data_IF_428086030867
#
_entry.id   IF_428086030867
#
_cell.length_a   1.000
_cell.length_b   1.000
_cell.length_c   1.000
_cell.angle_alpha   90.00
_cell.angle_beta   90.00
_cell.angle_gamma   90.00
#
_symmetry.space_group_name_H-M   'P 1'
#
loop_
_entity.id
_entity.type
_entity.pdbx_description
1 polymer ?
#
# COMPACT_ATOMS: atom_id res chain seq x y z
N UNK A 1 -25.53 -0.65 0.92
CA UNK A 1 -25.43 0.99 1.52
C UNK A 1 -24.43 1.17 0.42
N UNK A 2 -24.70 2.83 -0.05
CA UNK A 2 -23.55 3.32 -1.09
C UNK A 2 -22.55 4.07 0.02
N UNK A 3 -21.76 3.62 -0.29
CA UNK A 3 -20.22 4.61 0.37
C UNK A 3 -20.13 5.87 -0.35
N UNK A 4 -19.99 6.71 0.42
CA UNK A 4 -20.06 8.37 -0.06
C UNK A 4 -18.27 8.42 0.35
N UNK A 5 -17.93 8.99 -0.99
CA UNK A 5 -16.50 9.57 -1.37
C UNK A 5 -15.74 10.06 -0.23
N UNK A 6 -14.68 10.12 0.87
CA UNK A 6 -13.98 11.51 1.36
C UNK A 6 -14.88 11.49 2.72
N UNK A 7 -14.53 10.07 3.44
CA UNK A 7 -15.43 9.75 4.52
C UNK A 7 -14.84 8.61 5.10
N UNK A 8 -14.50 8.84 6.82
CA UNK A 8 -14.85 8.04 7.50
C UNK A 8 -15.93 7.06 8.55
N UNK A 9 -15.70 5.66 7.80
CA UNK A 9 -17.02 5.00 8.58
C UNK A 9 -16.66 3.31 8.94
N UNK A 10 -17.96 2.64 8.72
CA UNK A 10 -17.56 1.65 8.42
C UNK A 10 -17.86 1.10 7.50
N UNK A 11 -17.26 0.06 6.97
CA UNK A 11 -17.61 -1.05 5.87
C UNK A 11 -17.91 -2.46 6.17
N UNK A 12 -18.76 -3.19 5.48
CA UNK A 12 -18.73 -4.98 5.65
C UNK A 12 -17.48 -5.60 5.10
N UNK A 13 -16.66 -6.36 5.80
CA UNK A 13 -15.53 -6.60 5.56
C UNK A 13 -15.58 -7.78 4.40
N UNK A 14 -16.09 -8.17 4.20
CA UNK A 14 -16.48 -9.15 3.23
C UNK A 14 -17.14 -8.03 1.74
N UNK A 15 -17.30 -7.14 2.03
CA UNK A 15 -17.38 -6.28 0.40
C UNK A 15 -16.38 -6.07 -0.15
N UNK A 16 -15.00 -5.55 0.92
CA UNK A 16 -14.09 -4.97 0.50
C UNK A 16 -13.12 -5.70 -0.20
N UNK A 17 -12.55 -5.57 -1.63
CA UNK A 17 -11.63 -6.46 -2.54
C UNK A 17 -10.45 -5.48 -2.65
N UNK A 18 -9.14 -6.76 -1.88
CA UNK A 18 -8.01 -6.54 -1.79
C UNK A 18 -7.29 -6.57 -3.16
N UNK A 19 -6.66 -5.12 -3.91
CA UNK A 19 -5.97 -5.56 -5.31
C UNK A 19 -4.76 -5.99 -5.19
N UNK A 20 -3.87 -6.34 -3.78
CA UNK A 20 -2.91 -7.15 -3.60
C UNK A 20 -3.12 -8.22 -3.31
N UNK A 21 -1.97 -9.28 -3.10
CA UNK A 21 -1.98 -10.61 -2.39
C UNK A 21 -1.56 -9.86 -0.90
N UNK A 22 -1.73 -10.23 -0.20
CA UNK A 22 -1.30 -10.46 1.23
C UNK A 22 -0.45 -11.04 1.69
N UNK A 23 0.56 -11.06 2.25
CA UNK A 23 1.58 -11.41 2.79
C UNK A 23 0.93 -12.33 4.38
N UNK A 24 1.17 -13.22 4.79
CA UNK A 24 0.90 -14.32 5.48
C UNK A 24 1.58 -13.21 6.90
N UNK A 25 2.50 -13.38 7.06
CA UNK A 25 3.42 -13.28 8.14
C UNK A 25 2.62 -11.76 8.95
N UNK A 26 2.26 -10.98 7.80
CA UNK A 26 1.80 -9.77 8.25
C UNK A 26 0.41 -9.74 8.71
N UNK A 27 -0.37 -10.62 7.88
CA UNK A 27 -1.38 -11.08 8.11
C UNK A 27 -1.38 -11.53 10.17
N UNK A 28 -0.67 -12.32 9.92
CA UNK A 28 -0.57 -13.18 11.71
C UNK A 28 -0.39 -12.09 12.41
N UNK A 29 0.60 -10.87 12.27
CA UNK A 29 1.12 -9.79 13.25
C UNK A 29 0.01 -9.08 13.07
N UNK A 30 -0.61 -8.56 12.34
CA UNK A 30 -2.06 -7.74 12.84
C UNK A 30 -3.19 -8.75 13.62
N UNK A 31 -3.49 -9.94 13.34
CA UNK A 31 -4.21 -10.57 14.12
C UNK A 31 -3.96 -10.52 15.40
N UNK A 32 -2.73 -10.44 15.89
CA UNK A 32 -2.23 -11.01 17.16
C UNK A 32 -2.13 -9.27 17.99
N UNK A 33 -1.76 -8.07 16.89
CA UNK A 33 -1.92 -7.23 17.33
C UNK A 33 -3.59 -6.83 17.85
N UNK A 34 -3.99 -6.86 16.77
CA UNK A 34 -5.96 -6.50 16.98
C UNK A 34 -6.37 -7.35 17.99
N UNK A 35 -6.14 -8.07 18.40
CA UNK A 35 -5.73 -9.66 19.54
C UNK A 35 -5.74 -8.57 20.98
N UNK A 36 -4.44 -8.27 21.11
CA UNK A 36 -4.02 -7.73 22.24
C UNK A 36 -4.39 -6.60 22.57
N UNK A 37 -4.63 -5.52 21.27
CA UNK A 37 -4.67 -3.97 21.41
C UNK A 37 -6.20 -3.78 21.70
N UNK A 38 -6.99 -4.63 21.17
CA UNK A 38 -8.52 -4.32 21.48
C UNK A 38 -9.13 -3.95 20.02
N UNK A 39 -8.37 -2.94 19.55
CA UNK A 39 -8.55 -1.68 18.69
C UNK A 39 -7.81 -2.46 17.03
N UNK A 40 -9.01 -1.57 16.26
CA UNK A 40 -8.28 -1.17 14.57
C UNK A 40 -7.89 0.14 14.25
N UNK A 41 -6.42 0.27 14.49
CA UNK A 41 -5.37 1.69 14.80
C UNK A 41 -5.80 2.54 13.72
N UNK A 42 -5.58 1.82 12.13
CA UNK A 42 -5.69 2.77 10.75
C UNK A 42 -7.23 1.68 10.00
N UNK A 43 -7.95 2.79 9.77
CA UNK A 43 -8.85 2.42 8.75
C UNK A 43 -8.04 2.00 7.34
N UNK A 44 -9.01 1.30 6.81
CA UNK A 44 -9.02 0.99 5.48
C UNK A 44 -9.50 1.73 4.24
N UNK A 45 -8.32 2.37 3.50
CA UNK A 45 -8.59 2.68 2.18
C UNK A 45 -9.38 2.04 1.12
N UNK A 46 -10.36 2.79 0.82
CA UNK A 46 -10.97 1.89 -0.20
C UNK A 46 -12.00 2.74 -1.12
N UNK A 47 -11.98 2.38 -2.68
CA UNK A 47 -12.85 3.19 -3.07
C UNK A 47 -14.26 3.15 -2.80
N UNK A 48 -14.93 4.34 -2.78
CA UNK A 48 -16.27 4.55 -2.23
C UNK A 48 -17.46 3.38 -3.57
N UNK A 49 -17.05 3.41 -4.59
CA UNK A 49 -17.77 3.05 -5.59
C UNK A 49 -17.97 1.28 -5.76
N UNK A 50 -16.49 1.02 -6.09
CA UNK A 50 -15.75 -0.03 -5.79
C UNK A 50 -15.94 -1.35 -5.16
N UNK A 51 -15.53 -0.55 -3.74
CA UNK A 51 -14.72 -1.72 -2.27
C UNK A 51 -13.33 -1.98 -2.49
N UNK A 52 -12.90 -1.64 -4.05
CA UNK A 52 -11.35 -1.68 -4.25
C UNK A 52 -10.72 -1.14 -2.92
N UNK A 53 -9.81 -2.32 -2.28
CA UNK A 53 -9.01 -1.92 -1.15
C UNK A 53 -7.31 -1.01 -1.67
N UNK A 54 -7.65 0.87 -1.76
CA UNK A 54 -6.57 1.23 -1.90
C UNK A 54 -5.27 1.13 -1.13
N UNK A 55 -5.54 1.20 0.15
CA UNK A 55 -4.35 0.78 1.09
C UNK A 55 -5.36 0.11 2.63
N UNK A 56 -4.60 -1.13 2.91
CA UNK A 56 -4.59 -1.86 3.65
C UNK A 56 -5.45 -3.59 3.54
N UNK A 57 -4.74 -4.11 2.71
CA UNK A 57 -4.91 -5.80 2.04
C UNK A 57 -5.06 -6.49 3.15
N UNK A 58 -3.70 -6.61 3.93
CA UNK A 58 -3.10 -7.15 5.60
C UNK A 58 -4.69 -6.68 6.09
N UNK A 59 -5.21 -5.72 6.64
CA UNK A 59 -6.07 -5.29 7.37
C UNK A 59 -7.20 -5.96 7.36
N UNK A 60 -7.66 -5.91 5.93
CA UNK A 60 -8.83 -6.62 5.54
C UNK A 60 -8.75 -8.06 5.66
N UNK A 61 -7.46 -8.80 5.33
CA UNK A 61 -7.62 -10.61 5.63
C UNK A 61 -7.68 -10.88 6.73
N UNK A 62 -7.07 -9.50 8.03
CA UNK A 62 -6.60 -10.19 9.29
C UNK A 62 -8.40 -9.99 10.34
N UNK A 63 -9.15 -9.13 9.65
CA UNK A 63 -10.17 -8.85 10.00
C UNK A 63 -11.17 -10.08 9.48
N UNK A 64 -11.17 -10.29 8.40
CA UNK A 64 -11.98 -11.30 7.67
C UNK A 64 -11.21 -13.18 8.50
N UNK A 65 -9.85 -12.96 9.10
CA UNK A 65 -9.61 -14.24 9.81
C UNK A 65 -10.35 -13.99 11.23
N UNK A 66 -10.37 -13.13 11.85
CA UNK A 66 -11.24 -12.73 13.34
C UNK A 66 -12.20 -12.72 12.46
N UNK A 67 -13.13 -13.13 11.93
CA UNK A 67 -14.29 -12.90 11.76
C UNK A 67 -14.98 -11.11 11.71
N UNK A 68 -14.21 -10.31 11.91
CA UNK A 68 -14.74 -9.35 12.57
C UNK A 68 -15.88 -8.45 11.30
N UNK A 69 -17.17 -8.05 11.44
CA UNK A 69 -17.66 -8.32 10.52
C UNK A 69 -18.09 -7.29 9.40
N UNK A 70 -17.50 -5.86 10.53
CA UNK A 70 -17.41 -4.12 9.96
C UNK A 70 -15.98 -3.72 10.24
N UNK A 71 -15.52 -3.25 9.18
CA UNK A 71 -14.17 -2.57 9.90
C UNK A 71 -14.18 -1.30 9.51
N UNK A 72 -13.27 -0.57 10.14
CA UNK A 72 -13.39 0.81 9.38
C UNK A 72 -12.23 1.59 8.44
N UNK A 73 -13.13 2.00 7.34
CA UNK A 73 -12.71 2.52 6.23
C UNK A 73 -12.03 4.16 5.98
N UNK A 74 -11.39 4.35 5.30
CA UNK A 74 -11.61 6.07 4.86
C UNK A 74 -12.05 5.77 3.25
N UNK A 75 -12.82 5.96 2.63
CA UNK A 75 -13.83 6.12 1.21
C UNK A 75 -13.11 7.02 0.88
N UNK A 76 -12.68 6.79 -0.37
CA UNK A 76 -12.53 7.52 -1.75
C UNK A 76 -13.15 7.26 -2.78
N UNK A 77 -12.77 8.37 -3.79
CA UNK A 77 -12.88 8.48 -5.42
C UNK A 77 -11.73 8.15 -5.74
N UNK A 78 -11.39 6.67 -6.26
CA UNK A 78 -10.17 6.06 -6.59
C UNK A 78 -9.63 6.83 -8.12
N UNK A 79 -10.89 7.74 -8.58
CA UNK A 79 -10.06 7.96 -10.17
C UNK A 79 -9.54 9.71 -9.75
N UNK A 80 -10.37 10.44 -8.56
CA UNK A 80 -9.76 11.25 -8.26
C UNK A 80 -8.33 11.75 -8.60
N UNK A 81 -7.76 12.92 -8.69
CA UNK A 81 -6.30 13.40 -8.87
C UNK A 81 -5.27 13.55 -7.30
N UNK A 82 -6.58 13.18 -6.51
CA UNK A 82 -5.92 13.37 -4.86
C UNK A 82 -5.96 11.66 -4.51
N UNK A 83 -5.65 11.09 -5.43
CA UNK A 83 -5.24 9.42 -5.62
C UNK A 83 -3.99 9.39 -6.37
N UNK A 84 -2.64 9.46 -5.87
CA UNK A 84 -1.86 9.03 -6.93
C UNK A 84 -1.89 7.56 -6.91
N UNK A 85 -1.14 7.33 -8.11
CA UNK A 85 -1.15 5.30 -8.24
C UNK A 85 0.49 5.77 -8.79
N UNK A 86 1.87 5.13 -8.04
CA UNK A 86 3.06 5.01 -8.47
C UNK A 86 3.34 3.63 -8.59
N UNK A 87 4.72 3.44 -8.60
CA UNK A 87 5.37 2.20 -8.78
C UNK A 87 6.67 1.99 -7.47
N UNK A 88 7.14 0.75 -7.27
CA UNK A 88 8.12 0.78 -6.41
C UNK A 88 9.49 -0.09 -7.32
N UNK A 89 10.82 1.29 -6.82
CA UNK A 89 11.63 0.86 -7.33
C UNK A 89 12.59 -1.13 -6.76
N UNK A 90 13.25 -1.26 -7.26
CA UNK A 90 13.61 -2.47 -6.69
C UNK A 90 15.51 -2.22 -6.62
N UNK A 91 15.87 -1.91 -5.48
CA UNK A 91 17.23 -1.74 -5.25
C UNK A 91 18.08 -2.99 -4.83
N UNK A 92 18.37 -2.95 -5.73
CA UNK A 92 19.68 -4.87 -5.34
C UNK A 92 20.60 -4.70 -4.66
N UNK A 93 21.17 -5.24 -3.96
CA UNK A 93 22.46 -5.33 -2.89
C UNK A 93 23.19 -6.48 -3.85
N UNK A 94 23.41 -7.24 -4.08
CA UNK A 94 24.44 -8.29 -4.85
C UNK A 94 24.10 -7.88 -6.32
N UNK A 95 25.29 -7.93 -7.13
CA UNK A 95 25.42 -7.69 -8.45
C UNK A 95 25.08 -9.46 -8.90
N UNK A 96 24.77 -9.68 -9.88
CA UNK A 96 24.60 -10.30 -11.08
C UNK A 96 25.02 -9.90 -12.82
N UNK A 97 25.47 -11.59 -13.13
CA UNK A 97 26.07 -10.87 -14.39
C UNK A 97 24.62 -11.06 -16.02
N UNK A 98 25.34 -10.33 -16.76
CA UNK A 98 24.18 -10.52 -17.58
C UNK A 98 24.09 -11.40 -18.22
N UNK A 99 25.23 -12.51 -18.44
CA UNK A 99 24.40 -13.80 -18.83
C UNK A 99 24.03 -14.40 -17.82
N UNK A 100 23.75 -14.67 -16.26
CA UNK A 100 23.18 -15.47 -15.41
C UNK A 100 21.37 -14.48 -15.65
N UNK A 101 21.29 -12.95 -15.49
CA UNK A 101 20.18 -12.84 -16.11
C UNK A 101 19.61 -12.85 -16.76
N UNK A 102 20.58 -12.77 -18.22
CA UNK A 102 20.12 -13.51 -19.59
C UNK A 102 19.14 -14.74 -19.30
N UNK A 103 19.88 -15.95 -18.86
CA UNK A 103 19.67 -17.45 -18.42
C UNK A 103 18.28 -17.12 -17.56
N UNK A 104 18.15 -16.28 -16.99
CA UNK A 104 16.78 -16.20 -15.77
C UNK A 104 16.15 -15.69 -16.29
N UNK A 105 15.38 -14.54 -17.21
CA UNK A 105 15.03 -14.10 -17.84
C UNK A 105 13.83 -15.02 -19.13
N UNK A 106 15.04 -15.25 -19.74
CA UNK A 106 14.40 -16.41 -20.60
C UNK A 106 13.70 -17.67 -20.01
N UNK A 107 14.12 -18.51 -18.97
CA UNK A 107 13.55 -19.17 -17.91
C UNK A 107 12.23 -18.80 -17.72
N UNK A 108 11.86 -17.35 -17.38
CA UNK A 108 10.41 -17.23 -17.36
C UNK A 108 9.45 -16.74 -18.63
N UNK A 109 9.98 -17.09 -19.62
CA UNK A 109 9.49 -16.54 -21.03
C UNK A 109 9.42 -14.96 -21.06
N UNK A 110 10.81 -14.22 -20.33
CA UNK A 110 10.38 -12.91 -20.99
C UNK A 110 12.08 -12.94 -22.15
N UNK A 111 12.09 -11.65 -23.07
CA UNK A 111 13.49 -11.27 -23.89
C UNK A 111 13.15 -10.41 -23.35
N UNK A 112 15.10 -9.80 -24.17
CA UNK A 112 15.39 -8.39 -24.23
C UNK A 112 14.99 -7.64 -25.92
N UNK A 113 14.53 -8.76 -26.46
CA UNK A 113 13.98 -7.93 -27.82
C UNK A 113 12.78 -7.91 -27.88
N UNK A 114 11.92 -6.04 -28.02
CA UNK A 114 10.62 -6.02 -28.32
C UNK A 114 10.16 -6.75 -29.65
N UNK A 115 9.57 -7.81 -29.18
CA UNK A 115 8.34 -8.49 -30.35
C UNK A 115 7.24 -8.10 -30.22
N UNK A 116 7.10 -7.52 -29.20
CA UNK A 116 5.46 -6.86 -29.13
C UNK A 116 5.12 -5.70 -29.23
N UNK A 117 3.83 -5.38 -29.22
CA UNK A 117 3.28 -3.58 -29.47
C UNK A 117 3.59 -3.43 -28.11
N UNK A 118 3.45 -4.20 -26.94
CA UNK A 118 3.51 -4.05 -25.53
C UNK A 118 4.31 -3.23 -24.94
N UNK A 119 4.06 -2.64 -23.76
CA UNK A 119 4.98 -2.05 -23.32
C UNK A 119 6.15 -2.86 -22.09
N UNK A 120 7.46 -2.61 -22.17
CA UNK A 120 8.27 -3.34 -21.27
C UNK A 120 7.66 -3.81 -19.74
N UNK A 121 7.94 -4.61 -19.30
CA UNK A 121 7.27 -5.54 -18.42
C UNK A 121 8.36 -5.54 -17.30
N UNK A 122 9.75 -5.41 -17.47
CA UNK A 122 10.88 -4.90 -16.23
C UNK A 122 11.52 -3.83 -17.22
N UNK A 123 12.19 -2.75 -16.84
CA UNK A 123 13.24 -1.99 -17.15
C UNK A 123 14.29 -2.38 -16.02
N UNK A 124 15.42 -2.99 -16.38
CA UNK A 124 16.43 -3.17 -15.55
C UNK A 124 17.54 -1.44 -15.58
N UNK A 125 18.04 -0.65 -14.17
CA UNK A 125 19.62 -0.32 -14.50
C UNK A 125 20.57 -0.18 -13.89
N UNK A 126 21.77 -0.38 -14.56
CA UNK A 126 23.09 -0.43 -13.65
C UNK A 126 23.95 0.63 -12.84
N UNK A 127 24.73 0.93 -12.49
CA UNK A 127 25.37 1.72 -11.43
C UNK A 127 26.64 2.55 -12.51
N UNK A 128 26.47 1.77 -13.85
CA UNK A 128 27.14 2.54 -14.69
C UNK A 128 26.51 2.91 -16.31
N UNK A 129 25.26 3.13 -15.60
CA UNK A 129 24.34 3.77 -16.88
C UNK A 129 24.03 2.68 -17.54
N UNK A 130 24.18 1.64 -17.46
CA UNK A 130 23.46 0.89 -18.48
C UNK A 130 22.59 0.34 -18.13
N UNK A 131 21.08 0.80 -19.31
CA UNK A 131 19.73 0.04 -19.04
C UNK A 131 18.97 -0.91 -19.61
N UNK A 132 18.60 -1.95 -19.47
CA UNK A 132 18.06 -3.08 -20.52
C UNK A 132 16.59 -3.07 -19.69
N UNK A 133 15.66 -3.24 -21.19
CA UNK A 133 14.02 -4.05 -21.10
C UNK A 133 13.92 -5.00 -21.38
N UNK A 134 12.72 -5.91 -20.90
CA UNK A 134 12.36 -7.12 -20.77
C UNK A 134 11.11 -7.18 -21.08
N UNK A 135 10.46 -7.87 -22.62
CA UNK A 135 9.53 -7.97 -22.28
C UNK A 135 8.76 -9.27 -22.47
N UNK A 136 7.52 -9.56 -22.67
CA UNK A 136 6.41 -10.82 -22.60
C UNK A 136 5.27 -10.90 -23.82
N UNK A 137 5.51 -12.04 -24.10
CA UNK A 137 4.51 -12.38 -25.60
C UNK A 137 2.85 -11.98 -25.00
N UNK A 138 3.15 -12.43 -23.71
CA UNK A 138 1.71 -12.35 -22.81
C UNK A 138 1.08 -11.02 -23.02
N UNK A 139 0.02 -10.55 -23.37
CA UNK A 139 -1.17 -9.20 -23.97
C UNK A 139 -1.52 -9.06 -22.49
N UNK A 140 -2.10 -10.10 -21.65
CA UNK A 140 -3.00 -9.84 -19.90
C UNK A 140 -1.86 -9.55 -19.00
N UNK A 141 -2.62 -8.64 -17.78
CA UNK A 141 -2.44 -8.26 -16.70
C UNK A 141 -1.46 -9.45 -15.68
N UNK A 142 -2.93 -10.05 -15.52
CA UNK A 142 -2.01 -11.25 -14.28
C UNK A 142 -1.14 -12.24 -15.22
N UNK A 143 -1.20 -12.69 -16.91
CA UNK A 143 -0.32 -13.47 -17.04
C UNK A 143 1.14 -13.24 -16.98
N UNK A 144 0.99 -11.64 -17.00
CA UNK A 144 2.34 -10.84 -16.99
C UNK A 144 3.02 -10.49 -15.53
N UNK A 145 2.08 -10.42 -14.31
CA UNK A 145 2.20 -10.03 -13.49
C UNK A 145 2.40 -11.22 -12.39
N UNK A 146 2.07 -12.18 -12.75
CA UNK A 146 2.70 -13.39 -12.42
C UNK A 146 4.12 -14.30 -12.89
N UNK A 147 4.19 -14.21 -13.68
CA UNK A 147 5.52 -14.15 -14.76
C UNK A 147 6.91 -12.72 -13.82
N UNK A 148 6.31 -12.26 -13.63
CA UNK A 148 7.00 -11.05 -12.85
C UNK A 148 7.41 -11.31 -11.53
N UNK A 149 6.91 -12.03 -11.24
CA UNK A 149 6.41 -12.26 -9.57
C UNK A 149 7.31 -13.39 -9.37
N UNK A 150 7.20 -14.83 -10.61
CA UNK A 150 8.13 -15.57 -9.93
C UNK A 150 9.48 -15.31 -10.21
N UNK A 151 9.77 -14.30 -11.67
CA UNK A 151 11.16 -14.00 -11.39
C UNK A 151 11.63 -12.81 -10.17
N UNK A 152 10.74 -12.11 -9.92
CA UNK A 152 10.90 -11.54 -8.42
C UNK A 152 11.37 -12.05 -7.46
N UNK A 153 10.94 -13.28 -7.10
CA UNK A 153 10.93 -14.36 -5.62
C UNK A 153 12.52 -14.94 -6.53
N UNK A 154 12.89 -15.65 -7.72
CA UNK A 154 14.53 -15.74 -7.98
C UNK A 154 15.42 -14.38 -7.87
N UNK A 155 14.89 -13.40 -7.81
CA UNK A 155 16.19 -12.47 -7.50
C UNK A 155 16.10 -11.65 -6.37
N UNK A 156 14.92 -12.24 -5.53
CA UNK A 156 15.21 -11.59 -4.03
C UNK A 156 16.29 -12.34 -3.06
N UNK A 157 16.84 -13.79 -3.49
CA UNK A 157 18.53 -13.67 -2.88
C UNK A 157 19.62 -12.81 -3.17
N UNK A 158 19.30 -12.01 -4.40
CA UNK A 158 20.20 -10.86 -4.44
C UNK A 158 19.92 -9.77 -3.55
N UNK A 159 19.17 -9.64 -2.57
CA UNK A 159 18.55 -8.77 -1.30
C UNK A 159 17.54 -7.43 -2.06
N UNK A 160 17.04 -7.88 -2.43
CA UNK A 160 15.93 -6.71 -2.90
C UNK A 160 15.56 -6.22 -2.16
N UNK A 161 15.70 -4.56 -2.12
CA UNK A 161 15.16 -3.26 -0.99
C UNK A 161 13.99 -2.37 -1.60
N UNK A 162 12.86 -2.48 -1.87
CA UNK A 162 11.77 -1.47 -2.08
C UNK A 162 12.39 -0.31 -1.66
N UNK A 163 12.13 0.56 -2.64
CA UNK A 163 12.16 2.02 -2.62
C UNK A 163 10.95 2.86 -3.47
N UNK A 164 10.81 4.68 -3.15
CA UNK A 164 10.40 5.10 -4.34
C UNK A 164 10.74 4.99 -5.63
N UNK A 165 9.94 4.65 -6.35
CA UNK A 165 10.06 4.91 -7.89
C UNK A 165 11.41 6.18 -8.23
N UNK A 166 10.66 7.11 -8.09
CA UNK A 166 11.65 8.25 -8.49
C UNK A 166 13.13 8.25 -7.54
N UNK A 167 13.19 7.84 -6.85
CA UNK A 167 14.43 8.24 -6.06
C UNK A 167 15.35 6.79 -6.36
N UNK A 168 15.02 5.36 -7.06
CA UNK A 168 15.81 4.43 -8.04
C UNK A 168 16.86 4.49 -8.64
N UNK A 169 16.66 5.14 -9.58
CA UNK A 169 17.92 5.82 -11.04
C UNK A 169 18.79 6.68 -9.88
N UNK A 170 18.84 7.76 -8.88
CA UNK A 170 20.09 8.60 -8.13
C UNK A 170 20.23 7.57 -7.25
N UNK A 171 19.93 6.42 -6.90
CA UNK A 171 20.54 5.18 -6.22
C UNK A 171 21.44 4.59 -6.47
N UNK A 172 21.08 3.85 -7.83
CA UNK A 172 22.15 3.46 -8.56
C UNK A 172 23.14 4.05 -9.36
N UNK A 173 22.59 5.14 -9.86
CA UNK A 173 23.83 6.62 -10.78
C UNK A 173 24.77 6.60 -9.46
N UNK A 174 24.52 6.93 -8.49
CA UNK A 174 25.45 6.97 -6.83
C UNK A 174 26.03 6.01 -6.82
N UNK A 175 25.84 4.79 -7.34
CA UNK A 175 26.70 3.38 -6.83
C UNK A 175 26.25 2.64 -5.71
N UNK A 176 25.30 3.28 -4.55
CA UNK A 176 24.58 2.66 -3.51
C UNK A 176 24.56 1.56 -4.03
N UNK A 177 23.43 1.34 -4.97
CA UNK A 177 23.82 0.14 -5.10
C UNK A 177 24.24 -0.36 -6.74
N UNK A 178 24.58 -1.84 -7.43
CA UNK A 178 24.65 -2.29 -8.00
C UNK A 178 23.78 -2.15 -9.15
N UNK A 179 22.65 -2.31 -9.07
CA UNK A 179 21.40 -2.38 -10.23
C UNK A 179 20.30 -1.69 -9.26
N UNK A 180 19.35 -1.46 -10.04
CA UNK A 180 18.00 -1.91 -9.76
C UNK A 180 16.83 -2.10 -10.84
N UNK A 181 15.71 -2.18 -10.72
CA UNK A 181 14.71 -2.67 -11.52
C UNK A 181 13.17 -1.88 -11.62
N UNK A 182 12.61 -1.96 -12.39
CA UNK A 182 11.10 -0.67 -12.18
C UNK A 182 10.58 -2.25 -13.09
N UNK A 183 9.63 -2.31 -12.24
CA UNK A 183 8.31 -3.20 -13.26
C UNK A 183 7.51 -2.16 -13.73
N UNK A 184 6.53 -2.58 -15.28
CA UNK A 184 5.45 -1.70 -15.81
C UNK A 184 5.03 -1.07 -14.72
N UNK A 185 4.35 0.02 -14.75
CA UNK A 185 3.60 0.87 -13.94
C UNK A 185 1.99 0.70 -14.91
N UNK A 186 0.85 -0.13 -14.23
CA UNK A 186 -0.37 0.20 -14.14
C UNK A 186 -1.00 1.37 -14.00
N UNK A 187 -2.03 1.54 -14.65
CA UNK A 187 -2.60 2.54 -14.68
C UNK A 187 -4.21 2.08 -13.69
N UNK A 188 -4.80 3.61 -13.41
CA UNK A 188 -5.61 2.98 -12.24
C UNK A 188 -6.48 2.02 -12.88
N UNK A 189 -7.18 2.40 -14.15
CA UNK A 189 -8.53 1.45 -15.21
C UNK A 189 -7.72 -0.18 -14.69
N UNK A 190 -6.28 -0.15 -15.40
CA UNK A 190 -5.92 -1.68 -15.14
C UNK A 190 -5.80 -2.24 -13.59
N UNK A 191 -5.90 -1.53 -12.72
CA UNK A 191 -6.08 -2.18 -11.20
C UNK A 191 -7.30 -2.75 -11.04
N UNK A 192 -8.13 -1.69 -11.04
CA UNK A 192 -9.66 -2.21 -11.11
C UNK A 192 -10.03 -2.82 -11.69
N UNK A 193 -9.73 -3.20 -12.79
CA UNK A 193 -10.15 -4.55 -13.92
C UNK A 193 -9.30 -5.67 -13.37
N UNK A 194 -8.16 -5.71 -12.96
CA UNK A 194 -7.50 -6.77 -12.40
C UNK A 194 -8.84 -7.36 -11.18
N UNK A 195 -8.88 -6.49 -10.21
CA UNK A 195 -10.22 -6.55 -8.98
C UNK A 195 -11.18 -7.18 -9.83
N UNK A 196 -11.84 -6.55 -10.48
CA UNK A 196 -13.06 -6.75 -11.17
C UNK A 196 -13.05 -8.64 -11.88
N UNK A 197 -11.77 -8.88 -12.13
CA UNK A 197 -11.52 -10.12 -12.71
C UNK A 197 -11.34 -11.15 -12.10
N UNK A 198 -11.51 -10.46 -10.09
CA UNK A 198 -11.16 -11.81 -9.09
C UNK A 198 -9.30 -11.74 -8.98
N UNK A 199 -8.73 -11.12 -10.14
CA UNK A 199 -7.67 -11.27 -9.42
C UNK A 199 -6.06 -10.33 -8.68
N UNK A 200 -5.68 -10.96 -7.55
CA UNK A 200 -5.03 -10.06 -7.07
C UNK A 200 -3.49 -10.06 -7.70
N UNK A 201 -2.67 -8.92 -7.30
CA UNK A 201 -1.68 -8.55 -8.07
C UNK A 201 -0.81 -8.74 -7.08
N UNK A 202 0.94 -9.13 -7.38
CA UNK A 202 1.76 -9.54 -6.38
C UNK A 202 2.00 -8.36 -5.48
N UNK A 203 2.24 -8.62 -4.21
CA UNK A 203 2.55 -7.49 -3.09
C UNK A 203 3.52 -6.64 -3.88
N UNK A 204 3.56 -5.11 -3.57
CA UNK A 204 4.38 -4.41 -4.33
C UNK A 204 4.35 -4.12 -5.64
N UNK A 205 3.26 -4.54 -6.06
CA UNK A 205 2.78 -4.09 -7.58
C UNK A 205 2.51 -2.35 -7.73
N UNK A 206 1.56 -1.99 -7.13
CA UNK A 206 1.03 -0.60 -6.85
C UNK A 206 1.87 0.07 -5.54
N UNK A 207 1.82 1.40 -5.60
CA UNK A 207 1.88 2.30 -4.41
C UNK A 207 1.20 3.64 -4.73
N UNK A 208 0.17 3.46 -4.09
CA UNK A 208 -1.04 4.50 -3.75
C UNK A 208 -0.27 5.76 -2.91
N UNK A 209 -0.32 7.14 -2.75
CA UNK A 209 -0.29 8.35 -2.24
C UNK A 209 -1.75 9.05 -2.27
N UNK A 210 -2.44 9.15 -1.12
CA UNK A 210 -3.47 9.28 -0.70
C UNK A 210 -3.33 10.77 0.09
N UNK A 211 -4.14 11.68 -0.53
CA UNK A 211 -4.27 13.31 -0.02
C UNK A 211 -5.11 12.88 1.55
N UNK A 212 -4.68 13.57 2.50
CA UNK A 212 -5.24 13.68 3.66
C UNK A 212 -5.97 12.07 4.81
N UNK A 213 -5.08 11.22 4.46
CA UNK A 213 -4.87 9.86 4.84
C UNK A 213 -5.07 9.88 5.97
N UNK A 214 -6.19 9.44 6.70
CA UNK A 214 -6.38 9.25 8.31
C UNK A 214 -5.65 8.30 9.28
N UNK A 215 -5.05 8.37 10.48
CA UNK A 215 -4.10 7.92 11.14
C UNK A 215 -4.41 7.88 12.11
N UNK A 216 -4.63 6.29 13.10
CA UNK A 216 -4.82 6.33 14.65
C UNK A 216 -5.99 6.15 14.59
N UNK A 217 -7.14 5.64 14.47
CA UNK A 217 -8.44 6.20 14.84
C UNK A 217 -8.71 5.31 16.08
N UNK A 218 -7.67 4.55 16.34
CA UNK A 218 -7.52 2.91 17.54
C UNK A 218 -9.38 2.79 17.80
N UNK A 219 -10.16 2.30 16.27
CA UNK A 219 -11.43 2.21 16.63
C UNK A 219 -11.33 0.48 17.80
N UNK A 220 -12.44 0.78 18.58
CA UNK A 220 -12.40 -0.51 19.97
C UNK A 220 -12.91 -1.84 18.85
N UNK A 221 -12.83 -2.73 18.92
CA UNK A 221 -13.11 -3.91 18.55
C UNK A 221 -14.54 -4.54 18.83
N UNK A 222 -14.78 -4.10 20.12
CA UNK A 222 -16.17 -4.43 20.53
C UNK A 222 -17.25 -3.48 20.29
N UNK A 223 -17.11 -1.62 19.27
CA UNK A 223 -17.77 -1.40 18.67
C UNK A 223 -18.08 -2.11 17.00
N UNK A 224 -17.20 -2.57 16.70
CA UNK A 224 -17.48 -3.20 15.25
C UNK A 224 -18.12 -4.74 15.24
N UNK A 225 -18.70 -5.37 16.51
CA UNK A 225 -19.52 -6.37 16.64
C UNK A 225 -20.80 -5.87 16.99
N UNK A 226 -20.72 -4.91 17.33
CA UNK A 226 -22.24 -4.28 17.52
C UNK A 226 -23.56 -4.28 16.44
N UNK A 227 -24.76 -4.03 17.07
CA UNK A 227 -25.55 -4.09 15.99
C UNK A 227 -25.92 -2.54 15.74
N UNK A 228 -25.24 -1.73 16.95
CA UNK A 228 -25.67 0.04 16.91
C UNK A 228 -24.21 0.15 16.23
N UNK A 229 -22.89 -0.56 15.79
CA UNK A 229 -21.36 -0.48 15.17
C UNK A 229 -21.69 0.68 14.72
N UNK A 230 -22.41 1.48 13.68
CA UNK A 230 -22.31 2.46 13.03
C UNK A 230 -22.69 3.98 13.94
N UNK A 231 -23.17 4.01 14.76
CA UNK A 231 -23.58 4.88 16.07
C UNK A 231 -22.05 5.18 17.05
N UNK A 232 -22.25 4.05 17.60
CA UNK A 232 -20.94 3.64 18.26
C UNK A 232 -19.62 4.55 17.39
N UNK A 233 -19.63 4.13 16.49
CA UNK A 233 -18.28 4.80 15.70
C UNK A 233 -18.50 5.95 15.09
N UNK A 234 -19.35 7.04 14.93
CA UNK A 234 -19.59 8.08 15.06
C UNK A 234 -19.47 8.82 16.27
N UNK A 235 -20.09 8.38 17.54
CA UNK A 235 -19.60 8.60 18.72
C UNK A 235 -17.87 8.59 19.40
N UNK A 236 -17.52 7.35 18.62
CA UNK A 236 -15.84 7.06 18.96
C UNK A 236 -15.26 8.49 17.80
N UNK A 237 -15.28 8.71 16.68
CA UNK A 237 -15.23 9.87 16.42
C UNK A 237 -15.15 11.48 16.85
N UNK A 238 -16.14 11.21 17.10
CA UNK A 238 -16.77 12.98 17.38
C UNK A 238 -16.28 13.15 19.36
N UNK A 239 -15.50 12.57 19.31
CA UNK A 239 -15.19 12.39 21.05
C UNK A 239 -13.10 12.41 20.78
N UNK A 240 -12.54 12.90 19.61
CA UNK A 240 -11.64 12.87 18.79
C UNK A 240 -11.33 14.40 18.76
N UNK A 241 -9.83 14.29 18.22
CA UNK A 241 -9.60 15.83 17.42
C UNK A 241 -9.10 15.53 16.11
N UNK A 242 -8.99 15.80 15.10
CA UNK A 242 -8.16 15.73 14.06
C UNK A 242 -6.82 16.70 13.38
N UNK A 243 -5.66 16.29 13.89
CA UNK A 243 -4.39 17.12 13.82
C UNK A 243 -4.27 16.77 12.55
N UNK A 244 -3.35 17.62 11.52
CA UNK A 244 -3.00 17.89 10.17
C UNK A 244 -1.36 17.86 10.53
N UNK A 245 -1.02 16.68 9.51
CA UNK A 245 -0.01 16.45 9.84
C UNK A 245 1.28 16.14 8.68
N UNK A 246 1.94 17.03 8.56
CA UNK A 246 2.78 17.55 7.16
C UNK A 246 3.25 16.20 6.61
N UNK A 247 3.64 16.41 4.71
CA UNK A 247 3.98 15.40 4.04
C UNK A 247 5.65 15.24 4.62
N UNK A 248 6.46 13.90 4.28
CA UNK A 248 7.78 13.57 4.77
C UNK A 248 7.61 13.28 6.28
N UNK A 249 6.90 13.01 7.20
CA UNK A 249 7.06 12.35 8.15
C UNK A 249 6.67 11.00 8.37
N UNK A 250 7.66 10.60 9.19
CA UNK A 250 8.01 8.61 9.52
C UNK A 250 7.31 8.60 10.79
N UNK A 251 6.46 7.67 10.55
CA UNK A 251 5.92 7.32 11.48
C UNK A 251 6.03 5.66 11.40
N UNK A 252 5.12 4.63 11.09
CA UNK A 252 5.17 3.14 10.68
C UNK A 252 6.21 3.31 9.67
N UNK A 253 6.21 4.20 8.57
CA UNK A 253 6.80 4.23 7.42
C UNK A 253 7.07 5.60 7.36
N UNK A 254 7.79 6.36 6.35
CA UNK A 254 7.89 7.54 5.74
C UNK A 254 6.37 7.75 4.94
N UNK A 255 5.78 9.00 5.15
CA UNK A 255 4.25 8.94 3.91
C UNK A 255 5.04 10.46 3.13
N UNK A 256 4.50 10.64 1.96
CA UNK A 256 4.97 11.54 1.06
C UNK A 256 3.77 12.25 1.08
N UNK A 257 2.01 12.01 1.56
CA UNK A 257 1.31 12.62 1.13
C UNK A 257 1.18 13.71 3.09
N UNK A 258 0.17 14.43 3.09
CA UNK A 258 -0.24 15.38 4.52
C UNK A 258 -1.07 14.00 4.72
N UNK A 259 -0.88 13.59 5.69
CA UNK A 259 -1.92 12.86 6.68
C UNK A 259 -2.45 13.41 7.76
N UNK A 260 -3.89 13.03 8.60
CA UNK A 260 -4.62 13.44 9.36
C UNK A 260 -4.38 12.65 10.58
N UNK A 261 -4.13 12.93 11.71
CA UNK A 261 -4.15 11.94 12.82
C UNK A 261 -5.13 12.29 13.35
N UNK A 262 -6.53 11.27 14.28
CA UNK A 262 -7.32 11.33 14.76
C UNK A 262 -6.04 11.13 16.34
N UNK A 263 -6.47 12.30 17.13
CA UNK A 263 -5.54 12.41 18.53
C UNK A 263 -7.31 12.48 19.42
N UNK A 264 -6.73 11.67 20.64
CA UNK A 264 -7.37 11.06 21.86
C UNK A 264 -6.87 11.08 22.76
N UNK A 265 -7.03 12.06 23.70
CA UNK A 265 -6.16 12.72 25.51
C UNK A 265 -5.28 11.46 25.94
N UNK A 266 -6.55 10.39 25.99
CA UNK A 266 -6.91 9.23 26.92
C UNK A 266 -5.94 7.97 26.21
N UNK A 267 -5.56 8.17 24.92
CA UNK A 267 -4.71 7.01 23.76
C UNK A 267 -3.43 7.62 23.87
N UNK A 268 -2.50 9.09 24.32
CA UNK A 268 -1.86 9.65 24.29
C UNK A 268 -0.33 8.58 24.02
N UNK A 269 -0.84 7.66 25.44
CA UNK A 269 0.85 6.45 25.46
C UNK A 269 1.21 6.20 24.00
N UNK A 270 -0.04 5.86 23.63
CA UNK A 270 -0.22 4.98 22.45
C UNK A 270 0.01 5.13 20.92
N UNK A 271 0.56 7.05 20.80
CA UNK A 271 0.90 7.58 19.68
C UNK A 271 2.51 7.65 19.54
N UNK A 272 3.07 7.49 18.48
CA UNK A 272 4.62 7.49 18.12
C UNK A 272 5.52 9.40 18.76
N UNK A 273 5.48 8.26 19.47
CA UNK A 273 6.71 10.00 19.91
C UNK A 273 6.78 10.86 18.88
N UNK A 274 6.93 10.86 17.89
CA UNK A 274 7.35 11.81 16.72
C UNK A 274 5.90 12.71 16.55
N UNK A 275 5.11 12.00 17.22
CA UNK A 275 3.77 13.58 16.86
C UNK A 275 3.82 14.18 17.89
N UNK A 276 3.89 13.91 19.19
CA UNK A 276 3.99 14.73 20.05
C UNK A 276 3.89 16.10 20.36
N UNK A 277 5.12 16.87 19.33
CA UNK A 277 4.84 18.24 19.64
C UNK A 277 3.66 18.80 18.32
N UNK A 278 3.52 18.14 17.35
CA UNK A 278 2.03 18.45 16.79
C UNK A 278 0.93 18.13 17.80
N UNK A 279 0.82 17.75 18.76
CA UNK A 279 -0.36 17.39 19.47
C UNK A 279 -0.46 18.84 20.45
N UNK A 280 0.57 19.60 21.16
CA UNK A 280 1.06 20.63 21.99
C UNK A 280 0.37 21.73 21.23
N UNK A 281 1.24 21.94 19.80
CA UNK A 281 0.65 22.63 18.99
C UNK A 281 -0.85 23.05 18.46
N UNK A 282 -1.50 21.57 18.87
CA UNK A 282 -2.71 21.68 18.62
C UNK A 282 -4.05 22.11 19.65
N UNK A 283 -3.71 21.46 20.68
CA UNK A 283 -3.74 22.22 22.12
C UNK A 283 -3.48 23.64 22.69
N UNK A 284 -3.02 24.31 22.14
CA UNK A 284 -2.22 25.61 22.42
C UNK A 284 -3.18 26.71 21.12
N UNK A 285 -3.80 25.78 20.30
CA UNK A 285 -4.77 26.63 19.61
C UNK A 285 -6.16 26.82 19.79
N UNK A 286 -6.31 25.33 20.62
CA UNK A 286 -7.87 25.39 21.03
C UNK A 286 -7.51 26.60 22.76
N UNK A 287 -6.99 26.75 23.23
CA UNK A 287 -6.73 27.76 24.30
C UNK A 287 -6.93 29.53 23.95
N UNK A 288 -6.69 29.53 22.75
CA UNK A 288 -7.05 31.09 22.03
C UNK A 288 -8.14 30.90 21.42
#
# INVERSE_FOLDING_TARGET
MTLKAWKICLAQTETLKPHEQSLPYFVAKLREEIKKDKCVIHPVIVDAATGLVVDGTHRVEAALKLRIPRIPVYTVDYFSEKVELHGWGRAVTKKITMETLTSLIKSFGFSFENISSQPYAVKFLWSDGVSKQIYVEDSDIPATYSKINLLEKQLQQLGIKYVRDKDLEQLVLTAEYPFGYMIRQLTKKEVLESVLDDYRLPPKSTRHVVEDRPMFIFCPVDILYSDDADERFAEWLDEGTWIDVPPGVELDRKYDEKTKVFFREELRSRYPTTLMDYFKAASEQKIR
#
